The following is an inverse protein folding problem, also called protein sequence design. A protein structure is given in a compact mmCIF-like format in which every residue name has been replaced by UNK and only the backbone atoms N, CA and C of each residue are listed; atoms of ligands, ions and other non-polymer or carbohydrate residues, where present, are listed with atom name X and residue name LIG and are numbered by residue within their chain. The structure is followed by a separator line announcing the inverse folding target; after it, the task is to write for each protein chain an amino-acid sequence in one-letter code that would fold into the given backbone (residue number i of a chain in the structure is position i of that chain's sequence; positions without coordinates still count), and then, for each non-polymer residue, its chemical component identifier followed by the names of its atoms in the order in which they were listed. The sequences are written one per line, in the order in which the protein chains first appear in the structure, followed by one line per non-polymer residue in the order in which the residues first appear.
data_IF_221958521379
#
_entry.id   IF_221958521379
#
_cell.length_a   1.000
_cell.length_b   1.000
_cell.length_c   1.000
_cell.angle_alpha   90.00
_cell.angle_beta   90.00
_cell.angle_gamma   90.00
#
_symmetry.space_group_name_H-M   'P 1'
#
loop_
_entity.id
_entity.type
_entity.pdbx_description
1 polymer ?
#
# COMPACT_ATOMS: atom_id res chain seq x y z
N UNK A 1 34.14 -41.49 11.94
CA UNK A 1 33.62 -39.84 12.88
C UNK A 1 33.74 -38.68 11.63
N UNK A 2 35.04 -38.66 11.04
CA UNK A 2 35.20 -37.51 9.32
C UNK A 2 34.31 -36.88 9.28
N UNK A 3 33.15 -38.15 8.58
CA UNK A 3 32.24 -37.90 7.90
C UNK A 3 31.20 -36.91 8.27
N UNK A 4 30.71 -37.24 9.63
CA UNK A 4 29.60 -36.36 9.98
C UNK A 4 30.10 -34.74 10.76
N UNK A 5 31.25 -35.10 10.99
CA UNK A 5 31.61 -32.95 10.88
C UNK A 5 31.72 -32.51 9.72
N UNK A 6 31.98 -33.24 8.62
CA UNK A 6 31.50 -32.41 7.62
C UNK A 6 30.98 -32.34 6.98
N UNK A 7 29.26 -33.27 7.77
CA UNK A 7 28.34 -32.66 6.98
C UNK A 7 27.44 -31.52 8.00
N UNK A 8 27.62 -32.00 9.10
CA UNK A 8 27.64 -30.61 9.97
C UNK A 8 27.80 -29.83 9.61
N UNK A 9 29.34 -28.96 9.23
CA UNK A 9 29.99 -28.02 8.48
C UNK A 9 29.18 -27.14 7.68
N UNK A 10 28.78 -28.46 6.44
CA UNK A 10 28.49 -27.96 5.32
C UNK A 10 26.65 -27.69 6.04
N UNK A 11 26.44 -28.05 6.48
CA UNK A 11 24.83 -27.84 6.96
C UNK A 11 24.82 -26.21 7.75
N UNK A 12 25.78 -25.89 8.60
CA UNK A 12 25.47 -24.40 9.52
C UNK A 12 26.48 -23.78 7.90
N UNK A 13 27.23 -23.98 6.86
CA UNK A 13 27.56 -22.50 6.27
C UNK A 13 26.09 -22.90 5.53
N UNK A 14 25.06 -23.67 5.12
CA UNK A 14 23.64 -23.02 4.50
C UNK A 14 22.83 -22.61 5.08
N UNK A 15 23.23 -23.23 6.23
CA UNK A 15 21.87 -22.07 7.48
C UNK A 15 22.28 -20.42 7.46
N UNK A 16 23.08 -20.26 7.29
CA UNK A 16 24.29 -18.62 7.29
C UNK A 16 24.04 -18.09 5.83
N UNK A 17 24.04 -18.77 5.10
CA UNK A 17 23.47 -18.02 3.59
C UNK A 17 21.68 -17.25 3.73
N UNK A 18 21.02 -18.31 4.10
CA UNK A 18 19.85 -18.30 4.47
C UNK A 18 19.29 -17.08 4.94
N UNK A 19 20.04 -16.66 5.80
CA UNK A 19 19.86 -15.20 6.78
C UNK A 19 19.95 -14.29 5.93
N UNK A 20 20.76 -13.49 4.82
CA UNK A 20 21.05 -12.07 4.15
C UNK A 20 19.56 -12.20 3.72
N UNK A 21 18.64 -11.60 4.59
CA UNK A 21 17.29 -10.89 4.90
C UNK A 21 17.65 -10.30 3.33
N UNK A 22 16.84 -9.63 1.92
CA UNK A 22 16.50 -9.04 0.81
C UNK A 22 16.32 -7.83 2.23
N UNK A 23 17.30 -7.04 2.36
CA UNK A 23 17.27 -5.65 2.04
C UNK A 23 16.68 -5.00 1.21
N UNK A 24 15.23 -5.12 0.75
CA UNK A 24 14.49 -4.28 0.01
C UNK A 24 15.52 -3.03 -0.44
N UNK A 25 16.38 -2.67 -1.19
CA UNK A 25 16.35 -1.35 -1.48
C UNK A 25 15.46 -0.79 -2.73
N UNK A 26 14.47 -0.65 -1.56
CA UNK A 26 13.33 0.67 -2.38
C UNK A 26 13.78 1.85 -1.82
N UNK A 27 15.28 2.34 -1.77
CA UNK A 27 15.21 3.78 -1.87
C UNK A 27 15.66 4.20 -3.41
N UNK A 28 14.43 4.35 -3.88
CA UNK A 28 14.99 4.60 -5.52
C UNK A 28 13.76 5.54 -5.76
N UNK A 29 13.77 6.67 -7.09
CA UNK A 29 12.94 7.20 -7.60
C UNK A 29 11.86 5.93 -8.76
N UNK A 30 10.80 5.91 -8.68
CA UNK A 30 9.80 5.24 -9.74
C UNK A 30 9.35 6.20 -11.08
N UNK A 31 9.92 6.13 -11.93
CA UNK A 31 9.23 7.17 -12.76
C UNK A 31 8.83 6.22 -13.99
N UNK A 32 7.33 6.16 -14.06
CA UNK A 32 6.38 6.12 -14.29
C UNK A 32 6.17 6.75 -16.06
N UNK A 33 6.12 6.43 -17.37
CA UNK A 33 5.76 6.90 -18.43
C UNK A 33 3.96 7.30 -18.29
N UNK A 34 3.01 8.40 -19.19
CA UNK A 34 1.99 8.00 -19.14
C UNK A 34 1.71 8.65 -20.41
N UNK A 35 0.16 7.97 -21.10
CA UNK A 35 -0.02 8.55 -22.11
C UNK A 35 -0.48 10.22 -21.85
N UNK A 36 -1.01 10.58 -21.23
CA UNK A 36 -1.46 12.06 -21.30
C UNK A 36 -0.97 12.52 -20.33
N UNK A 37 -1.16 13.76 -20.08
CA UNK A 37 -1.14 14.67 -18.74
C UNK A 37 -2.06 15.26 -18.11
N UNK A 38 -1.63 15.48 -17.02
CA UNK A 38 -3.32 15.60 -15.37
C UNK A 38 -3.68 17.08 -16.26
N UNK A 39 -5.12 16.94 -16.14
CA UNK A 39 -5.57 18.38 -16.85
C UNK A 39 -5.89 19.43 -15.64
N UNK A 40 -6.21 18.64 -13.96
CA UNK A 40 -6.26 19.26 -13.25
C UNK A 40 -5.76 18.42 -11.91
N UNK A 41 -5.39 18.93 -10.74
CA UNK A 41 -5.09 19.01 -9.46
C UNK A 41 -6.09 18.95 -8.81
N UNK A 42 -7.62 19.33 -8.64
CA UNK A 42 -8.85 19.35 -8.01
C UNK A 42 -9.13 18.47 -8.41
N UNK A 43 -9.72 17.38 -7.53
CA UNK A 43 -10.24 16.41 -7.56
C UNK A 43 -11.77 16.70 -7.58
N UNK A 44 -12.55 17.63 -7.52
CA UNK A 44 -13.49 17.79 -7.21
C UNK A 44 -14.25 18.46 -8.50
N UNK A 45 -12.90 19.03 -9.75
CA UNK A 45 -13.25 19.01 -10.83
C UNK A 45 -12.60 18.48 -11.48
N UNK A 46 -12.15 17.20 -11.84
CA UNK A 46 -11.44 16.35 -12.26
C UNK A 46 -12.83 15.15 -13.13
N UNK A 47 -12.83 15.26 -14.35
CA UNK A 47 -13.72 13.95 -14.87
C UNK A 47 -12.64 13.07 -16.05
N UNK A 48 -11.17 13.46 -15.96
CA UNK A 48 -10.12 12.25 -16.36
C UNK A 48 -9.80 11.18 -15.56
N UNK A 49 -9.06 10.16 -16.26
CA UNK A 49 -8.77 8.77 -15.53
C UNK A 49 -7.13 9.42 -14.92
N UNK A 50 -6.45 10.26 -16.19
CA UNK A 50 -4.89 10.28 -15.95
C UNK A 50 -5.14 11.26 -14.84
N UNK A 51 -5.85 11.98 -13.96
CA UNK A 51 -5.90 12.92 -13.07
C UNK A 51 -5.98 11.78 -11.46
N UNK A 52 -6.47 11.10 -11.79
CA UNK A 52 -6.80 10.36 -10.49
C UNK A 52 -5.65 8.78 -10.67
N UNK A 53 -4.95 8.59 -11.40
CA UNK A 53 -3.63 8.22 -11.10
C UNK A 53 -2.47 9.14 -10.30
N UNK A 54 -2.78 10.26 -10.17
CA UNK A 54 -1.79 10.54 -9.19
C UNK A 54 -2.26 11.37 -8.17
N UNK A 55 -3.92 11.85 -8.03
CA UNK A 55 -4.67 11.47 -6.98
C UNK A 55 -4.42 10.56 -6.08
N UNK A 56 -4.47 9.23 -6.28
CA UNK A 56 -4.11 7.70 -6.08
C UNK A 56 -2.80 7.90 -4.80
N UNK A 57 -1.87 8.79 -5.31
CA UNK A 57 -0.86 9.15 -4.45
C UNK A 57 -0.77 10.30 -3.67
N UNK A 58 -1.48 10.81 -3.66
CA UNK A 58 -1.73 12.38 -2.99
C UNK A 58 -2.63 12.49 -1.63
N UNK A 59 -3.77 11.64 -2.01
CA UNK A 59 -5.01 11.64 -1.44
C UNK A 59 -5.53 10.58 -1.09
N UNK A 60 -6.09 10.56 -0.26
CA UNK A 60 -6.86 8.84 0.49
C UNK A 60 -7.84 8.64 0.91
N UNK A 61 -8.42 8.02 0.37
CA UNK A 61 -9.92 7.72 0.27
C UNK A 61 -10.56 7.08 1.89
N UNK A 62 -11.84 7.04 1.73
CA UNK A 62 -11.83 6.70 3.23
C UNK A 62 -11.84 4.78 3.29
N UNK A 63 -12.39 4.27 2.15
CA UNK A 63 -12.26 2.99 2.16
C UNK A 63 -11.50 2.38 0.27
N UNK A 64 -10.35 1.38 0.28
CA UNK A 64 -10.04 0.87 -1.37
C UNK A 64 -10.62 -0.14 -1.28
N UNK A 65 -10.14 -0.73 -2.73
CA UNK A 65 -10.25 -1.85 -3.26
C UNK A 65 -9.25 -2.64 -3.01
N UNK A 66 -8.98 -3.77 -2.54
CA UNK A 66 -7.88 -4.54 -2.45
C UNK A 66 -7.17 -4.84 -4.13
N UNK A 67 -6.67 -5.10 -3.95
CA UNK A 67 -5.56 -5.98 -5.04
C UNK A 67 -5.86 -6.93 -6.56
N UNK A 68 -7.53 -7.16 -5.99
CA UNK A 68 -8.11 -8.20 -6.81
C UNK A 68 -9.09 -7.55 -7.29
N UNK A 69 -9.12 -6.60 -6.92
CA UNK A 69 -10.53 -5.74 -7.22
C UNK A 69 -12.16 -6.32 -6.95
N UNK A 70 -12.29 -7.35 -5.86
CA UNK A 70 -13.06 -7.78 -5.42
C UNK A 70 -13.14 -7.71 -4.13
N UNK A 71 -12.85 -6.76 -3.46
CA UNK A 71 -13.47 -6.63 -1.69
C UNK A 71 -12.78 -5.17 -1.47
N UNK A 72 -13.84 -4.33 -0.36
CA UNK A 72 -13.10 -3.15 0.07
C UNK A 72 -12.09 -3.24 1.33
N UNK A 73 -11.30 -3.02 1.64
CA UNK A 73 -10.21 -2.66 2.43
C UNK A 73 -10.38 -1.38 2.96
N UNK A 74 -9.58 -1.21 4.31
CA UNK A 74 -9.50 0.18 5.60
C UNK A 74 -9.28 0.96 4.33
N UNK A 75 -9.18 2.36 4.22
CA UNK A 75 -9.03 3.67 3.74
C UNK A 75 -8.20 4.06 4.90
N UNK A 76 -8.68 5.24 5.01
CA UNK A 76 -8.57 6.38 6.23
C UNK A 76 -9.68 5.50 7.61
N UNK A 77 -11.02 5.24 6.71
CA UNK A 77 -11.70 4.79 7.50
C UNK A 77 -10.89 3.60 8.10
N UNK A 78 -10.96 2.99 9.35
CA UNK A 78 -10.48 1.81 10.02
C UNK A 78 -11.28 0.65 9.65
N UNK A 79 -12.75 0.95 10.23
CA UNK A 79 -14.04 0.20 9.82
C UNK A 79 -15.30 0.88 9.40
N UNK A 80 -15.97 0.55 9.29
CA UNK A 80 -17.48 1.31 8.91
C UNK A 80 -18.43 0.37 9.56
N UNK A 81 -19.92 0.86 9.62
CA UNK A 81 -21.51 -0.04 9.41
C UNK A 81 -22.14 0.91 8.96
N UNK A 82 -23.09 -0.03 8.40
CA UNK A 82 -24.44 0.22 7.45
C UNK A 82 -25.34 -0.15 8.39
N UNK A 83 -26.56 0.84 8.07
CA UNK A 83 -27.53 0.81 8.94
C UNK A 83 -28.61 -0.35 8.24
N UNK A 84 -29.31 -1.19 8.64
CA UNK A 84 -30.26 -2.04 8.21
C UNK A 84 -30.79 -1.55 6.95
N UNK A 85 -31.09 -0.42 6.85
CA UNK A 85 -32.13 -0.10 5.54
C UNK A 85 -31.41 0.51 4.33
N UNK A 86 -29.61 0.30 4.35
CA UNK A 86 -28.55 0.83 3.90
C UNK A 86 -28.58 2.21 3.76
N UNK A 87 -29.33 2.85 4.31
CA UNK A 87 -28.98 4.02 4.02
C UNK A 87 -28.23 5.09 4.98
N UNK A 88 -27.52 4.45 6.08
CA UNK A 88 -26.46 5.56 6.83
C UNK A 88 -25.65 4.80 7.06
N UNK A 89 -24.03 5.49 6.92
CA UNK A 89 -23.23 4.94 6.84
C UNK A 89 -22.21 5.86 8.00
N UNK A 90 -21.63 4.60 9.05
CA UNK A 90 -20.69 5.34 9.99
C UNK A 90 -19.55 4.79 10.06
N UNK A 91 -18.20 5.50 9.79
CA UNK A 91 -17.10 5.30 9.60
C UNK A 91 -16.00 5.77 11.23
N UNK A 92 -15.50 4.55 11.34
CA UNK A 92 -14.73 5.38 11.63
C UNK A 92 -13.17 5.63 11.73
N UNK A 93 -12.65 6.78 12.08
CA UNK A 93 -11.82 7.66 11.45
C UNK A 93 -10.36 6.95 12.00
N UNK A 94 -9.42 6.54 11.45
CA UNK A 94 -7.74 6.59 12.11
C UNK A 94 -7.53 7.93 12.66
N UNK A 95 -6.64 7.90 13.49
CA UNK A 95 -5.34 9.00 13.94
C UNK A 95 -4.78 8.97 12.21
N UNK A 96 -4.76 10.23 12.11
CA UNK A 96 -4.16 10.55 10.93
C UNK A 96 -4.09 12.62 10.90
N UNK A 97 -3.01 12.76 9.73
CA UNK A 97 -3.16 14.15 9.57
C UNK A 97 -2.71 14.85 7.95
N UNK A 98 -3.18 15.58 7.70
CA UNK A 98 -3.14 16.60 6.38
C UNK A 98 -1.41 17.05 6.43
N UNK A 99 -0.56 17.08 5.52
CA UNK A 99 1.00 17.06 4.68
C UNK A 99 0.87 18.71 5.65
N UNK A 100 0.44 19.55 5.59
CA UNK A 100 0.68 20.42 6.68
C UNK A 100 0.79 20.41 8.31
N UNK A 101 0.28 19.07 8.92
CA UNK A 101 0.30 18.45 10.32
C UNK A 101 -0.45 19.07 10.45
N UNK A 102 -1.93 19.06 10.41
CA UNK A 102 -3.36 19.56 10.86
C UNK A 102 -3.63 18.04 10.66
N UNK A 103 -4.71 18.12 11.85
CA UNK A 103 -5.53 16.56 11.46
C UNK A 103 -6.64 16.49 10.68
#
# INVERSE_FOLDING_TARGET
MKHRQIKLLAASVFLALSVVSEIAQAAGVLTIGRREDSTTFDPIKSAQNADNWVFSNVFDPLVRVDKSGTKLEPGVAESWTISPDGKVYTFKIRETRFSDGTP
#
